data_IF_724671901243
#
_entry.id   IF_724671901243
#
_cell.length_a   1.000
_cell.length_b   1.000
_cell.length_c   1.000
_cell.angle_alpha   90.00
_cell.angle_beta   90.00
_cell.angle_gamma   90.00
#
_symmetry.space_group_name_H-M   'P 1'
#
loop_
_entity.id
_entity.type
_entity.pdbx_description
1 polymer ?
#
# COMPACT_ATOMS: atom_id res chain seq x y z
N UNK A 1 24.22 -59.83 -9.51
CA UNK A 1 22.27 -58.96 -9.27
C UNK A 1 22.96 -57.54 -9.38
N UNK A 2 22.72 -56.80 -10.28
CA UNK A 2 22.50 -55.48 -10.95
C UNK A 2 21.22 -55.12 -11.00
N UNK A 3 20.62 -53.63 -10.18
CA UNK A 3 19.52 -53.41 -10.70
C UNK A 3 19.91 -52.23 -11.16
N UNK A 4 18.65 -52.47 -12.37
CA UNK A 4 18.70 -50.96 -13.50
C UNK A 4 18.14 -50.20 -12.99
N UNK A 5 18.23 -49.04 -12.49
CA UNK A 5 16.93 -48.01 -11.97
C UNK A 5 16.39 -47.29 -13.39
N UNK A 6 15.17 -47.35 -13.23
CA UNK A 6 14.12 -46.93 -14.38
C UNK A 6 13.86 -45.67 -13.42
N UNK A 7 14.36 -44.15 -14.59
CA UNK A 7 14.07 -42.83 -14.36
C UNK A 7 13.05 -42.86 -15.02
N UNK A 8 11.75 -42.25 -13.83
CA UNK A 8 10.44 -41.66 -14.46
C UNK A 8 10.62 -40.24 -14.64
N UNK A 9 11.14 -39.84 -15.87
CA UNK A 9 10.68 -38.35 -16.47
C UNK A 9 9.74 -37.53 -16.33
N UNK A 10 9.09 -37.05 -15.05
CA UNK A 10 8.01 -36.41 -15.07
C UNK A 10 8.03 -35.17 -16.38
N UNK A 11 6.67 -35.32 -17.03
CA UNK A 11 6.38 -33.95 -17.73
C UNK A 11 5.59 -33.08 -17.10
N UNK A 12 6.49 -31.99 -17.17
CA UNK A 12 6.01 -30.89 -16.11
C UNK A 12 5.24 -30.54 -17.63
N UNK A 13 4.08 -30.07 -17.46
CA UNK A 13 3.29 -29.34 -18.61
C UNK A 13 3.36 -27.99 -18.17
N UNK A 14 4.28 -27.46 -19.20
CA UNK A 14 4.35 -25.86 -19.24
C UNK A 14 3.05 -25.22 -19.09
N UNK A 15 2.10 -24.85 -18.22
CA UNK A 15 1.31 -24.31 -18.41
C UNK A 15 1.92 -22.27 -18.82
N UNK A 16 2.19 -22.43 -20.31
CA UNK A 16 2.49 -20.90 -20.51
C UNK A 16 1.55 -19.88 -20.16
N UNK A 17 1.73 -19.43 -19.49
CA UNK A 17 0.41 -18.36 -19.28
C UNK A 17 0.41 -17.20 -20.16
N UNK A 18 -0.73 -17.02 -20.84
CA UNK A 18 -1.06 -16.84 -22.10
C UNK A 18 -0.84 -14.69 -21.75
N UNK A 19 -0.07 -14.38 -22.74
CA UNK A 19 0.44 -12.86 -22.52
C UNK A 19 -0.95 -12.19 -22.55
N UNK A 20 -1.53 -10.99 -21.72
CA UNK A 20 -2.62 -10.45 -21.67
C UNK A 20 -3.01 -9.60 -23.00
N UNK A 21 -4.12 -10.05 -23.28
CA UNK A 21 -4.59 -9.54 -24.69
C UNK A 21 -4.71 -8.18 -24.58
N UNK A 22 -3.78 -6.99 -25.44
CA UNK A 22 -4.06 -5.55 -25.33
C UNK A 22 -5.40 -4.93 -25.10
N UNK A 23 -5.89 -4.18 -24.13
CA UNK A 23 -7.24 -3.69 -24.42
C UNK A 23 -8.31 -4.09 -23.74
N UNK A 24 -8.43 -5.22 -23.13
CA UNK A 24 -9.87 -5.79 -22.13
C UNK A 24 -8.97 -6.08 -20.85
N UNK A 25 -9.07 -5.01 -20.03
CA UNK A 25 -8.46 -4.94 -18.54
C UNK A 25 -9.94 -6.11 -17.86
N UNK A 26 -9.00 -6.85 -17.30
CA UNK A 26 -9.61 -8.09 -16.90
C UNK A 26 -9.94 -7.95 -15.35
N UNK A 27 -11.38 -7.59 -15.50
CA UNK A 27 -11.98 -7.25 -14.27
C UNK A 27 -12.44 -8.27 -13.06
N UNK A 28 -11.92 -8.22 -12.08
CA UNK A 28 -12.13 -9.24 -10.73
C UNK A 28 -13.28 -8.67 -9.31
N UNK A 29 -14.18 -8.58 -9.94
CA UNK A 29 -15.22 -7.83 -9.09
C UNK A 29 -15.28 -8.48 -7.26
N UNK A 30 -14.76 -7.92 -6.80
CA UNK A 30 -14.79 -8.54 -5.61
C UNK A 30 -16.11 -9.51 -4.68
N UNK A 31 -17.64 -9.17 -5.22
CA UNK A 31 -19.12 -9.85 -5.04
C UNK A 31 -18.84 -11.02 -5.69
N UNK A 32 -18.22 -11.19 -6.74
CA UNK A 32 -18.22 -12.62 -7.11
C UNK A 32 -17.54 -13.34 -6.91
N UNK A 33 -16.64 -13.03 -5.96
CA UNK A 33 -15.84 -13.71 -5.06
C UNK A 33 -16.58 -14.08 -3.67
N UNK A 34 -17.51 -13.53 -3.64
CA UNK A 34 -18.44 -13.51 -2.39
C UNK A 34 -18.47 -12.32 -1.10
N UNK A 35 -17.46 -11.06 -1.53
CA UNK A 35 -17.83 -10.33 -1.03
C UNK A 35 -19.35 -9.50 -0.38
N UNK A 36 -19.41 -8.92 0.58
CA UNK A 36 -20.61 -8.41 0.54
C UNK A 36 -20.63 -6.61 0.78
N UNK A 37 -19.63 -6.10 1.08
CA UNK A 37 -19.26 -4.41 0.64
C UNK A 37 -20.61 -3.72 2.04
N UNK A 38 -21.04 -4.72 3.00
CA UNK A 38 -22.11 -4.45 3.93
C UNK A 38 -21.26 -3.70 5.25
N UNK A 39 -19.89 -3.24 5.08
CA UNK A 39 -19.45 -2.98 6.60
C UNK A 39 -19.87 -3.46 7.83
N UNK A 40 -20.15 -5.04 7.68
CA UNK A 40 -20.06 -5.79 8.85
C UNK A 40 -19.68 -7.62 8.28
N UNK A 41 -19.69 -7.46 7.18
CA UNK A 41 -18.81 -9.17 7.20
C UNK A 41 -17.87 -9.11 6.65
N UNK A 42 -16.89 -10.13 7.19
CA UNK A 42 -15.58 -10.48 7.16
C UNK A 42 -15.34 -10.54 5.43
N UNK A 43 -15.32 -9.88 4.39
CA UNK A 43 -15.29 -9.76 3.09
C UNK A 43 -13.28 -10.38 2.94
N UNK A 44 -12.50 -10.48 4.41
CA UNK A 44 -11.09 -10.91 3.95
C UNK A 44 -11.02 -11.89 2.63
N UNK A 45 -11.43 -12.99 2.66
CA UNK A 45 -11.19 -14.42 2.48
C UNK A 45 -12.09 -13.83 0.46
N UNK A 46 -13.05 -13.42 0.34
CA UNK A 46 -13.49 -12.84 -0.89
C UNK A 46 -12.59 -11.99 -1.58
N UNK A 47 -11.62 -10.69 -1.21
CA UNK A 47 -10.50 -9.99 -1.28
C UNK A 47 -10.15 -10.87 -2.13
N UNK A 48 -9.10 -12.27 -1.17
CA UNK A 48 -8.27 -12.84 -1.40
C UNK A 48 -8.79 -13.50 -2.98
N UNK A 49 -9.63 -13.88 -2.69
CA UNK A 49 -9.97 -14.88 -3.63
C UNK A 49 -9.82 -14.28 -5.22
N UNK A 50 -10.30 -12.91 -5.17
CA UNK A 50 -10.24 -12.18 -6.21
C UNK A 50 -9.00 -11.69 -6.75
N UNK A 51 -7.94 -11.57 -5.80
CA UNK A 51 -6.42 -11.29 -6.28
C UNK A 51 -5.85 -12.45 -6.41
N UNK A 52 -6.00 -14.06 -6.01
CA UNK A 52 -5.76 -14.72 -6.21
C UNK A 52 -6.15 -14.99 -7.84
N UNK A 53 -7.31 -14.68 -7.78
CA UNK A 53 -7.43 -15.20 -9.61
C UNK A 53 -7.16 -13.77 -10.60
N UNK A 54 -6.99 -13.10 -10.09
CA UNK A 54 -6.07 -11.83 -10.82
C UNK A 54 -4.79 -12.26 -11.07
N UNK A 55 -4.00 -12.73 -10.18
CA UNK A 55 -2.81 -13.42 -9.88
C UNK A 55 -2.12 -14.34 -11.18
N UNK A 56 -3.82 -15.24 -10.82
CA UNK A 56 -3.86 -16.55 -11.77
C UNK A 56 -3.99 -16.07 -13.01
N UNK A 57 -4.39 -15.17 -13.82
CA UNK A 57 -4.69 -14.58 -14.88
C UNK A 57 -3.48 -13.73 -15.44
N UNK A 58 -2.39 -13.70 -14.91
CA UNK A 58 -1.47 -12.68 -14.69
C UNK A 58 -1.30 -10.90 -14.57
N UNK A 59 -2.19 -11.18 -13.56
CA UNK A 59 -2.73 -10.12 -13.58
C UNK A 59 -4.20 -9.08 -14.03
N UNK A 60 -4.40 -7.91 -13.62
CA UNK A 60 -6.07 -7.53 -14.26
C UNK A 60 -6.11 -6.61 -12.62
N UNK A 61 -7.79 -6.37 -12.49
CA UNK A 61 -8.32 -5.45 -11.73
C UNK A 61 -9.15 -5.61 -10.89
N UNK A 62 -8.86 -5.92 -9.34
CA UNK A 62 -9.58 -6.26 -8.68
C UNK A 62 -10.55 -4.97 -8.04
N UNK A 63 -11.96 -5.27 -8.49
CA UNK A 63 -12.86 -4.40 -8.47
C UNK A 63 -13.35 -4.17 -7.30
N UNK A 64 -13.81 -2.85 -6.55
CA UNK A 64 -14.29 -2.98 -5.28
C UNK A 64 -15.41 -1.49 -5.71
N UNK A 65 -16.97 -2.41 -6.16
CA UNK A 65 -17.95 -1.49 -6.46
C UNK A 65 -18.46 -0.51 -4.98
N UNK A 66 -18.72 0.49 -5.12
CA UNK A 66 -19.52 0.59 -4.01
C UNK A 66 -20.05 0.24 -2.74
N UNK A 67 -19.42 0.95 -1.65
CA UNK A 67 -19.53 -0.79 -0.35
C UNK A 67 -18.26 -0.30 1.12
N UNK A 68 -18.90 -0.88 2.07
CA UNK A 68 -17.96 -0.73 2.85
C UNK A 68 -17.32 -2.92 2.91
N UNK A 69 -16.19 -3.08 2.91
CA UNK A 69 -15.32 -4.16 2.68
C UNK A 69 -14.59 -4.69 3.91
N UNK A 70 -15.10 -5.00 4.93
CA UNK A 70 -14.64 -5.20 6.07
C UNK A 70 -13.71 -6.05 5.90
N UNK A 71 -12.09 -6.44 6.35
CA UNK A 71 -10.98 -7.37 6.12
C UNK A 71 -10.46 -7.36 7.67
N UNK A 72 -9.79 -8.27 7.73
CA UNK A 72 -9.02 -8.71 9.28
C UNK A 72 -7.38 -9.10 8.61
N UNK A 73 -6.92 -7.91 8.35
CA UNK A 73 -5.47 -8.14 8.17
C UNK A 73 -4.34 -8.92 9.07
N UNK A 74 -4.87 -9.39 10.50
CA UNK A 74 -4.65 -10.48 11.39
C UNK A 74 -4.35 -11.46 10.71
N UNK A 75 -5.02 -11.94 9.80
CA UNK A 75 -4.91 -13.09 9.26
C UNK A 75 -3.83 -13.21 8.46
N UNK A 76 -3.52 -12.14 8.21
CA UNK A 76 -2.35 -11.95 6.85
C UNK A 76 -2.71 -10.93 6.16
N UNK A 77 -1.48 -10.34 5.22
CA UNK A 77 -1.69 -9.39 4.36
C UNK A 77 -2.11 -9.31 2.89
N UNK A 78 -2.65 -8.97 2.26
CA UNK A 78 -3.35 -9.39 1.07
C UNK A 78 -1.82 -9.01 -0.20
N UNK A 79 -1.25 -10.30 -0.23
CA UNK A 79 0.22 -10.06 -1.21
C UNK A 79 -0.04 -9.95 -2.60
N UNK A 80 0.34 -8.53 -2.68
CA UNK A 80 0.43 -7.68 -4.00
C UNK A 80 1.53 -8.38 -4.98
N UNK A 81 1.14 -8.90 -6.23
CA UNK A 81 1.73 -9.23 -7.56
C UNK A 81 1.82 -8.23 -8.66
N UNK A 82 2.48 -8.54 -9.63
CA UNK A 82 2.51 -7.37 -10.88
C UNK A 82 1.44 -8.04 -11.47
N UNK A 83 1.41 -6.72 -12.28
CA UNK A 83 -0.04 -6.04 -13.35
C UNK A 83 -0.93 -6.46 -12.62
N UNK A 84 -1.22 -6.02 -11.24
CA UNK A 84 -2.81 -5.80 -10.38
C UNK A 84 -2.93 -4.30 -10.28
N UNK A 85 -4.07 -4.10 -10.35
CA UNK A 85 -4.61 -3.00 -10.15
C UNK A 85 -5.74 -3.17 -9.00
N UNK A 86 -6.11 -2.53 -7.89
CA UNK A 86 -7.01 -2.18 -7.16
C UNK A 86 -7.60 -1.10 -7.76
N UNK A 87 -8.82 -1.29 -7.62
CA UNK A 87 -9.66 -0.12 -7.95
C UNK A 87 -10.97 -0.14 -7.27
N UNK A 88 -11.53 1.06 -6.93
CA UNK A 88 -12.99 1.36 -6.69
C UNK A 88 -13.88 2.33 -7.52
N UNK A 89 -14.81 2.84 -7.04
CA UNK A 89 -14.87 4.19 -7.47
C UNK A 89 -14.92 5.52 -6.37
N UNK A 90 -14.22 5.82 -5.86
CA UNK A 90 -13.47 6.90 -4.83
C UNK A 90 -13.98 6.43 -3.77
N UNK A 91 -14.44 6.99 -2.79
CA UNK A 91 -13.98 6.91 -1.13
C UNK A 91 -15.20 5.90 -0.94
N UNK A 92 -16.22 6.08 -1.78
CA UNK A 92 -17.52 4.84 -1.66
C UNK A 92 -17.00 3.78 -1.96
N UNK A 93 -15.72 3.13 -2.03
CA UNK A 93 -15.37 1.93 -2.36
C UNK A 93 -14.11 1.63 -1.08
N UNK A 94 -14.95 1.37 -0.11
CA UNK A 94 -13.74 1.59 1.39
C UNK A 94 -13.72 0.36 1.79
N UNK A 95 -12.46 -0.19 1.77
CA UNK A 95 -11.71 -1.15 2.08
C UNK A 95 -11.23 -0.60 3.91
N UNK A 96 -11.99 -1.53 4.98
CA UNK A 96 -12.62 -0.90 6.06
C UNK A 96 -11.63 -1.92 7.03
N UNK A 97 -10.54 -1.63 8.04
CA UNK A 97 -10.22 -3.00 8.82
C UNK A 97 -11.87 -2.97 9.53
N UNK A 98 -12.14 -4.73 10.12
CA UNK A 98 -13.15 -4.79 10.60
C UNK A 98 -12.64 -4.39 12.31
N UNK A 99 -14.20 -4.10 13.00
CA UNK A 99 -14.16 -4.03 14.37
C UNK A 99 -13.11 -5.37 15.40
N UNK A 100 -12.67 -5.17 16.20
CA UNK A 100 -12.40 -6.30 17.02
C UNK A 100 -11.31 -6.91 16.48
N UNK A 101 -10.31 -6.62 14.85
CA UNK A 101 -9.90 -7.32 13.93
C UNK A 101 -8.64 -7.70 14.73
N UNK A 102 -8.01 -7.50 16.15
CA UNK A 102 -6.88 -8.10 16.71
C UNK A 102 -5.63 -7.36 16.13
N UNK A 103 -4.40 -7.66 16.52
CA UNK A 103 -3.31 -6.57 15.80
C UNK A 103 -2.78 -7.08 14.31
N UNK A 104 -2.13 -6.58 13.74
CA UNK A 104 -1.67 -6.77 12.24
C UNK A 104 -0.31 -5.46 12.18
N UNK A 105 0.18 -6.14 11.04
CA UNK A 105 1.65 -5.52 11.17
C UNK A 105 1.43 -4.68 9.72
N UNK A 106 0.40 -4.91 9.08
CA UNK A 106 0.51 -4.65 7.19
C UNK A 106 -1.20 -5.44 6.83
N UNK A 107 -1.35 -4.15 5.51
CA UNK A 107 -2.72 -4.77 5.16
C UNK A 107 -2.27 -5.18 4.04
N UNK A 108 -1.58 -4.60 2.56
CA UNK A 108 -1.25 -4.61 1.44
C UNK A 108 -0.01 -4.95 1.77
N UNK A 109 1.07 -6.21 1.62
CA UNK A 109 2.15 -6.28 1.31
C UNK A 109 2.83 -6.96 -0.34
N UNK A 110 3.53 -6.75 -0.10
CA UNK A 110 4.29 -7.64 -1.55
C UNK A 110 4.70 -8.85 -1.44
N UNK A 111 4.14 -9.33 -2.59
CA UNK A 111 4.43 -11.05 -2.66
C UNK A 111 6.02 -10.89 -3.48
N UNK A 112 6.98 -11.34 -3.10
CA UNK A 112 8.61 -11.86 -2.98
C UNK A 112 9.26 -11.53 -4.06
N UNK A 113 9.14 -11.31 -5.19
CA UNK A 113 9.27 -10.99 -6.70
C UNK A 113 9.30 -9.50 -6.83
N UNK A 114 10.30 -8.98 -7.88
CA UNK A 114 10.48 -7.81 -8.11
C UNK A 114 8.63 -7.49 -8.76
N UNK A 115 8.28 -6.23 -7.82
CA UNK A 115 6.72 -5.90 -8.63
C UNK A 115 6.88 -5.20 -9.89
N UNK A 116 5.59 -5.20 -11.20
CA UNK A 116 6.08 -4.47 -12.12
C UNK A 116 4.29 -4.11 -12.42
N UNK A 117 4.03 -2.70 -12.52
CA UNK A 117 2.96 -2.32 -12.72
C UNK A 117 1.45 -2.33 -11.76
N UNK A 118 1.98 -2.30 -10.68
CA UNK A 118 1.17 -1.95 -9.45
C UNK A 118 0.35 -0.76 -9.57
N UNK A 119 -0.68 -0.47 -9.10
CA UNK A 119 -1.83 0.55 -9.16
C UNK A 119 -3.03 0.21 -8.07
N UNK A 120 -2.98 1.66 -7.48
CA UNK A 120 -4.55 1.63 -6.33
C UNK A 120 -5.11 2.40 -6.51
N UNK A 121 -6.17 2.46 -7.05
CA UNK A 121 -7.01 4.08 -7.62
C UNK A 121 -8.82 4.23 -6.61
N UNK A 122 -8.72 4.79 -6.84
CA UNK A 122 -10.44 5.54 -6.55
C UNK A 122 -11.05 4.59 -4.96
N UNK A 123 -9.76 4.24 -4.33
CA UNK A 123 -10.59 4.12 -2.97
C UNK A 123 -10.64 4.78 -1.86
N UNK A 124 -11.15 3.98 -0.71
CA UNK A 124 -11.03 4.37 0.70
C UNK A 124 -10.19 3.31 1.24
N UNK A 125 -9.20 3.65 2.32
CA UNK A 125 -8.78 2.85 3.12
C UNK A 125 -9.00 3.36 4.33
N UNK A 126 -9.80 2.79 5.17
CA UNK A 126 -10.13 2.89 6.77
C UNK A 126 -9.80 1.73 7.71
N UNK A 127 -8.68 2.79 8.43
CA UNK A 127 -8.33 1.41 9.81
C UNK A 127 -8.81 1.15 10.88
N UNK A 128 -9.72 2.11 10.82
CA UNK A 128 -10.98 1.83 11.56
C UNK A 128 -10.21 1.85 13.59
N UNK A 129 -9.70 2.48 13.29
CA UNK A 129 -9.34 3.14 15.01
C UNK A 129 -9.97 3.25 15.86
N UNK A 130 -11.35 3.56 15.56
CA UNK A 130 -12.15 3.54 16.80
C UNK A 130 -12.85 2.41 16.99
N UNK A 131 -13.07 1.09 16.11
CA UNK A 131 -13.52 0.07 16.42
C UNK A 131 -12.77 -0.69 17.01
N UNK A 132 -11.18 -0.69 16.83
CA UNK A 132 -10.23 -1.35 17.18
C UNK A 132 -9.09 -1.12 18.28
N UNK A 133 -10.04 -0.38 19.70
CA UNK A 133 -9.28 0.53 20.82
C UNK A 133 -8.37 -0.59 21.22
N UNK A 134 -8.26 -1.75 21.24
CA UNK A 134 -7.01 -2.84 22.02
C UNK A 134 -5.88 -2.72 21.20
N UNK A 135 -5.95 -2.25 19.97
CA UNK A 135 -4.87 -2.15 19.34
C UNK A 135 -4.03 -1.20 20.10
N UNK A 136 -2.59 -1.33 19.51
CA UNK A 136 -1.24 -1.24 20.27
C UNK A 136 0.06 -1.23 19.51
N UNK A 137 0.17 -0.27 18.65
CA UNK A 137 1.37 0.06 17.31
C UNK A 137 2.28 -0.20 18.25
N UNK A 138 2.77 -0.73 17.60
CA UNK A 138 4.18 -1.31 17.84
C UNK A 138 5.20 -1.18 16.65
N UNK A 139 6.14 -0.37 16.49
CA UNK A 139 6.81 -0.41 14.69
C UNK A 139 7.87 -1.76 14.83
N UNK A 140 7.95 -2.26 15.44
CA UNK A 140 8.47 -4.22 15.10
C UNK A 140 7.79 -4.72 14.81
N UNK A 141 6.50 -4.94 15.48
CA UNK A 141 5.60 -6.33 15.70
C UNK A 141 3.90 -5.98 15.30
N UNK A 142 3.78 -4.59 14.98
CA UNK A 142 2.22 -3.92 14.52
C UNK A 142 2.15 -2.65 14.03
N UNK A 143 2.94 -2.30 12.96
CA UNK A 143 2.99 -1.19 12.91
C UNK A 143 1.77 -0.07 12.37
N UNK A 144 0.61 -1.18 11.70
CA UNK A 144 -0.89 -1.24 10.94
C UNK A 144 -0.43 -0.19 9.99
N UNK A 145 0.53 -1.09 9.08
CA UNK A 145 1.12 -0.25 7.54
C UNK A 145 -0.19 -0.31 6.48
N UNK A 146 -0.53 1.00 5.73
CA UNK A 146 -1.63 0.28 4.67
C UNK A 146 -1.14 -0.43 3.43
N UNK A 147 -0.25 0.16 2.69
CA UNK A 147 0.53 -0.48 1.69
C UNK A 147 2.19 -0.39 1.86
N UNK A 148 2.79 -1.97 2.33
CA UNK A 148 4.31 -2.23 1.97
C UNK A 148 4.94 -2.67 0.65
N UNK A 149 5.20 -2.06 -0.18
CA UNK A 149 6.01 -2.28 -1.50
C UNK A 149 7.48 -1.86 -1.28
N UNK A 150 7.94 -3.37 -1.70
CA UNK A 150 9.48 -2.91 -1.75
C UNK A 150 10.18 -3.86 -3.13
N UNK A 151 11.29 -2.90 -3.47
CA UNK A 151 11.56 -3.54 -5.07
C UNK A 151 10.85 -3.52 -6.15
N UNK A 152 10.39 -2.58 -7.01
CA UNK A 152 9.57 -2.42 -7.24
C UNK A 152 9.77 -1.79 -9.13
N UNK A 153 9.03 -1.49 -10.26
CA UNK A 153 9.19 -0.80 -11.32
C UNK A 153 8.02 -0.34 -11.68
N UNK A 154 7.24 0.93 -11.93
CA UNK A 154 5.94 1.43 -11.81
C UNK A 154 5.09 0.95 -10.64
N UNK A 155 4.81 1.08 -9.66
CA UNK A 155 3.68 1.63 -8.62
C UNK A 155 3.04 3.05 -8.87
N UNK A 156 1.66 3.14 -9.00
CA UNK A 156 0.80 4.42 -8.89
C UNK A 156 -0.16 4.34 -7.82
N UNK A 157 -0.09 5.55 -7.15
CA UNK A 157 -1.45 5.38 -6.11
C UNK A 157 -1.84 6.54 -6.29
N UNK A 158 -3.05 6.90 -6.62
CA UNK A 158 -3.93 7.73 -7.34
C UNK A 158 -5.47 7.67 -6.89
N UNK A 159 -6.11 9.53 -6.80
CA UNK A 159 -6.78 8.98 -6.18
C UNK A 159 -7.40 8.27 -4.78
N UNK A 160 -6.74 8.07 -3.71
CA UNK A 160 -6.78 6.90 -2.97
C UNK A 160 -7.05 8.20 -1.52
N UNK A 161 -7.81 7.24 -0.39
CA UNK A 161 -7.90 8.95 0.57
C UNK A 161 -7.97 6.91 1.65
N UNK A 162 -6.29 7.60 2.70
CA UNK A 162 -6.50 7.02 3.63
C UNK A 162 -7.04 7.47 4.74
N UNK A 163 -8.16 7.25 5.53
CA UNK A 163 -9.04 7.88 6.24
C UNK A 163 -10.22 7.08 7.13
N UNK A 164 -9.81 7.20 7.82
CA UNK A 164 -8.64 7.43 9.05
C UNK A 164 -7.17 6.51 8.75
N UNK A 165 -5.88 7.13 8.78
CA UNK A 165 -4.70 6.26 9.23
C UNK A 165 -4.28 6.32 10.57
N UNK A 166 -4.39 5.83 12.00
CA UNK A 166 -3.46 5.60 12.64
C UNK A 166 -2.24 4.97 12.45
N UNK A 167 -1.91 3.89 11.89
CA UNK A 167 -0.55 3.36 11.90
C UNK A 167 0.39 3.66 11.73
N UNK A 168 1.69 3.20 11.68
CA UNK A 168 3.23 4.17 11.42
C UNK A 168 3.10 4.69 10.29
N UNK A 169 2.78 4.09 8.84
CA UNK A 169 3.27 4.75 7.59
C UNK A 169 1.82 3.93 7.05
N UNK A 170 1.02 4.96 5.94
CA UNK A 170 0.15 4.33 5.21
C UNK A 170 0.60 3.76 4.07
N UNK A 171 1.86 4.44 3.39
CA UNK A 171 2.59 3.92 2.48
C UNK A 171 3.85 3.97 2.56
N UNK A 172 4.36 2.52 2.53
CA UNK A 172 6.31 2.25 2.74
C UNK A 172 6.09 1.69 1.18
N UNK A 173 7.18 2.48 0.38
CA UNK A 173 7.58 2.41 -1.09
C UNK A 173 9.00 2.23 -0.98
N UNK A 174 9.70 1.62 -0.96
CA UNK A 174 10.94 1.75 -1.40
C UNK A 174 11.86 0.14 -2.53
N UNK A 175 12.35 0.71 -3.19
CA UNK A 175 12.79 0.02 -4.49
C UNK A 175 14.88 0.74 -5.01
N UNK A 176 14.76 0.17 -5.78
CA UNK A 176 16.18 0.40 -6.61
C UNK A 176 16.63 1.91 -6.70
N UNK A 177 17.29 2.38 -7.02
CA UNK A 177 18.50 3.63 -7.70
C UNK A 177 18.12 4.11 -9.48
N UNK A 178 17.73 2.67 -10.19
CA UNK A 178 17.07 2.55 -11.17
C UNK A 178 15.67 2.48 -11.35
N UNK A 179 14.95 3.31 -12.42
CA UNK A 179 13.66 4.00 -12.38
C UNK A 179 12.54 3.05 -11.82
N UNK A 180 12.59 3.01 -10.47
CA UNK A 180 11.44 2.57 -9.78
C UNK A 180 9.90 3.24 -9.86
N UNK A 181 10.15 4.47 -10.26
CA UNK A 181 9.01 4.81 -11.08
C UNK A 181 7.52 5.06 -10.41
N UNK A 182 7.61 5.24 -9.20
CA UNK A 182 6.66 5.80 -8.12
C UNK A 182 5.49 7.11 -7.99
N UNK A 183 4.21 6.69 -7.97
CA UNK A 183 3.38 8.01 -8.39
C UNK A 183 2.54 7.91 -7.16
N UNK A 184 2.36 9.37 -6.03
CA UNK A 184 1.21 9.42 -5.22
C UNK A 184 1.39 10.35 -6.13
N UNK A 185 -0.31 10.53 -6.64
CA UNK A 185 -0.85 11.80 -6.82
C UNK A 185 -2.66 11.92 -6.45
N UNK A 186 -3.07 12.94 -5.81
CA UNK A 186 -4.33 13.07 -5.67
C UNK A 186 -5.18 12.40 -4.61
N UNK A 187 -4.54 12.02 -3.53
CA UNK A 187 -4.37 10.89 -2.25
C UNK A 187 -4.84 12.35 -1.88
N UNK A 188 -5.64 11.50 -0.17
CA UNK A 188 -5.84 12.44 0.83
C UNK A 188 -5.51 11.26 1.75
N UNK A 189 -4.56 11.85 2.78
CA UNK A 189 -4.43 11.45 4.50
C UNK A 189 -5.12 11.97 5.35
N UNK A 190 -6.00 11.56 6.35
CA UNK A 190 -6.39 11.85 7.78
C UNK A 190 -5.87 11.10 8.67
N UNK A 191 -4.95 11.80 9.50
CA UNK A 191 -4.28 10.85 10.18
C UNK A 191 -5.16 11.01 11.72
N UNK A 192 -5.30 10.07 12.44
CA UNK A 192 -5.93 9.84 14.01
C UNK A 192 -5.26 8.76 14.43
N UNK A 193 -4.28 9.44 15.31
CA UNK A 193 -3.52 8.65 16.30
C UNK A 193 -4.41 7.63 17.12
N UNK A 194 -3.52 6.32 16.28
CA UNK A 194 -3.57 4.93 17.39
C UNK A 194 -3.12 5.16 18.89
N UNK A 195 -3.72 4.07 19.18
CA UNK A 195 -3.18 3.79 20.81
C UNK A 195 -1.40 3.25 20.61
N UNK A 196 -0.40 3.45 20.98
CA UNK A 196 0.57 2.97 21.32
C UNK A 196 1.54 2.44 22.19
N UNK A 197 2.35 1.84 23.16
CA UNK A 197 3.00 1.51 24.06
C UNK A 197 4.41 2.26 23.54
N UNK A 198 4.88 2.71 22.14
CA UNK A 198 5.39 3.60 22.21
C UNK A 198 5.27 5.13 21.85
N UNK A 199 4.39 5.81 22.82
CA UNK A 199 3.84 7.57 22.59
C UNK A 199 4.88 8.39 20.89
N UNK A 200 5.53 8.14 21.40
CA UNK A 200 6.66 8.82 19.99
C UNK A 200 7.17 7.82 18.82
N UNK A 201 6.14 7.17 18.25
CA UNK A 201 6.56 6.23 17.33
C UNK A 201 6.12 7.25 16.04
N UNK A 202 6.91 7.18 15.31
CA UNK A 202 7.61 7.53 14.29
C UNK A 202 6.18 7.61 12.89
N UNK A 203 5.46 8.04 13.01
CA UNK A 203 4.51 8.56 12.43
C UNK A 203 4.39 9.15 11.11
N UNK A 204 4.56 8.58 9.62
CA UNK A 204 5.20 8.80 8.18
C UNK A 204 4.00 8.38 7.40
N UNK A 205 2.94 9.14 6.98
CA UNK A 205 1.54 8.78 6.14
C UNK A 205 2.42 8.36 5.14
N UNK A 206 3.75 9.22 4.64
CA UNK A 206 4.03 8.33 3.23
C UNK A 206 5.79 8.44 3.46
N UNK A 207 6.10 7.20 3.69
CA UNK A 207 7.78 6.74 3.28
C UNK A 207 7.72 6.01 2.30
N UNK A 208 9.16 6.84 1.79
CA UNK A 208 10.03 6.25 0.52
C UNK A 208 11.20 5.80 0.42
N UNK A 209 12.17 5.22 -0.23
CA UNK A 209 13.66 4.92 -0.11
C UNK A 209 13.46 4.73 -1.73
N UNK A 210 13.25 5.74 -2.93
CA UNK A 210 13.25 4.42 -4.14
C UNK A 210 13.40 5.70 -5.52
N UNK A 211 14.11 5.29 -6.88
CA UNK A 211 14.11 6.19 -7.83
C UNK A 211 13.55 6.68 -8.43
N UNK A 212 12.77 7.92 -8.95
CA UNK A 212 11.68 8.30 -9.88
C UNK A 212 10.76 8.36 -8.99
N UNK A 213 10.38 9.37 -8.06
CA UNK A 213 9.39 9.32 -7.06
C UNK A 213 8.37 10.11 -7.65
N UNK A 214 7.31 10.38 -7.78
CA UNK A 214 6.66 11.50 -7.98
C UNK A 214 5.34 11.60 -6.71
N UNK A 215 5.56 12.93 -6.09
CA UNK A 215 4.08 12.83 -5.09
C UNK A 215 3.58 14.09 -5.52
N UNK A 216 2.24 14.43 -5.59
CA UNK A 216 1.98 14.99 -6.15
C UNK A 216 0.43 15.46 -5.90
N UNK A 217 0.03 16.79 -5.93
CA UNK A 217 -1.42 17.03 -5.19
C UNK A 217 -2.22 16.34 -4.25
N UNK A 218 -1.77 16.05 -3.20
CA UNK A 218 -2.18 15.38 -2.58
C UNK A 218 -2.20 16.11 -1.12
N UNK A 219 -3.26 15.45 -0.30
CA UNK A 219 -3.54 16.66 1.02
C UNK A 219 -3.46 15.42 2.61
N UNK A 220 -2.35 16.26 3.47
CA UNK A 220 -2.22 15.64 4.60
C UNK A 220 -3.12 16.47 5.31
N UNK A 221 -3.64 15.43 6.50
CA UNK A 221 -4.61 16.42 7.15
C UNK A 221 -4.42 15.83 8.56
N UNK A 222 -4.17 16.43 9.94
CA UNK A 222 -3.81 15.93 11.25
C UNK A 222 -5.09 17.00 12.34
N UNK A 223 -4.54 17.19 13.54
CA UNK A 223 -4.77 17.71 14.17
C UNK A 223 -3.41 17.94 15.35
N UNK A 224 -3.26 19.09 15.79
CA UNK A 224 -2.58 19.51 17.03
C UNK A 224 -2.54 18.74 17.93
N UNK A 225 -3.83 18.10 18.63
CA UNK A 225 -3.68 17.27 19.28
C UNK A 225 -3.94 15.70 19.10
N UNK A 226 -3.61 15.41 17.52
CA UNK A 226 -2.62 14.01 17.23
C UNK A 226 -1.58 13.95 17.45
N UNK A 227 -0.55 14.77 17.54
CA UNK A 227 0.93 14.74 17.26
C UNK A 227 1.36 13.73 17.02
N UNK A 228 0.84 14.42 15.35
CA UNK A 228 1.28 13.47 14.50
C UNK A 228 2.93 14.49 13.50
N UNK A 229 3.70 13.33 13.58
CA UNK A 229 5.18 13.64 13.38
C UNK A 229 5.11 14.00 11.69
N UNK A 230 5.47 13.00 10.77
CA UNK A 230 5.86 13.47 9.61
C UNK A 230 4.82 13.38 8.48
N UNK A 231 4.55 13.89 7.48
CA UNK A 231 3.65 13.98 6.27
C UNK A 231 4.06 13.19 5.10
N UNK A 232 5.31 13.11 4.85
CA UNK A 232 6.39 13.08 3.70
C UNK A 232 7.54 12.81 4.23
N UNK A 233 7.89 11.45 4.05
CA UNK A 233 9.80 11.03 4.14
C UNK A 233 10.31 10.27 2.60
N UNK A 234 11.23 11.15 2.15
CA UNK A 234 12.00 10.72 1.32
C UNK A 234 13.32 10.96 2.03
N UNK A 235 13.74 9.08 1.87
CA UNK A 235 14.87 8.68 1.98
C UNK A 235 15.86 7.97 0.67
N UNK A 236 16.85 8.51 0.83
CA UNK A 236 17.94 8.61 -0.68
C UNK A 236 17.18 8.54 -2.01
N UNK A 237 17.63 7.85 -3.01
CA UNK A 237 16.43 7.91 -4.14
C UNK A 237 17.03 9.04 -4.94
N UNK A 238 17.34 9.52 -6.17
CA UNK A 238 17.60 9.98 -7.15
C UNK A 238 16.14 10.45 -7.57
N UNK A 239 15.88 11.62 -8.04
CA UNK A 239 14.80 12.32 -9.06
C UNK A 239 13.19 11.95 -8.61
N UNK A 240 13.33 12.74 -7.36
CA UNK A 240 12.04 12.81 -6.45
C UNK A 240 11.29 14.21 -7.21
N UNK A 241 10.30 14.27 -7.50
CA UNK A 241 9.45 15.55 -7.67
C UNK A 241 8.31 15.40 -6.63
N UNK A 242 8.18 16.02 -5.88
CA UNK A 242 7.02 16.49 -4.49
C UNK A 242 6.35 18.03 -5.28
N UNK A 243 5.36 18.01 -5.57
CA UNK A 243 5.22 19.38 -5.95
C UNK A 243 3.42 19.37 -5.69
N UNK A 244 2.49 20.57 -5.29
CA UNK A 244 1.12 20.73 -4.97
C UNK A 244 0.77 20.06 -4.20
N UNK A 245 0.98 19.97 -3.17
CA UNK A 245 0.61 19.21 -1.96
C UNK A 245 0.28 20.06 -0.58
N UNK A 246 -0.60 19.74 0.17
CA UNK A 246 -0.92 20.59 1.07
C UNK A 246 -0.90 19.98 2.52
N UNK A 247 0.06 19.97 3.65
CA UNK A 247 0.13 19.26 4.47
C UNK A 247 -0.27 20.22 5.79
N UNK A 248 -1.25 19.72 6.67
CA UNK A 248 -1.43 20.79 7.90
C UNK A 248 -1.83 19.99 9.28
N UNK A 249 -1.33 20.54 10.13
CA UNK A 249 -1.18 20.15 11.37
C UNK A 249 -0.40 18.96 11.83
N UNK A 250 0.98 18.70 11.35
CA UNK A 250 2.35 17.94 11.07
C UNK A 250 3.56 18.36 11.88
N UNK A 251 4.10 17.98 13.00
CA UNK A 251 5.37 19.16 13.56
C UNK A 251 6.63 18.34 12.36
N UNK A 252 6.58 17.70 11.30
CA UNK A 252 7.35 17.93 10.00
C UNK A 252 6.63 17.35 9.09
N UNK A 253 6.38 18.86 8.13
CA UNK A 253 5.82 18.61 6.46
C UNK A 253 6.32 17.50 5.68
N UNK A 254 7.77 17.82 5.96
CA UNK A 254 7.98 16.54 5.18
C UNK A 254 9.81 16.24 5.72
N UNK A 255 10.55 15.38 5.29
CA UNK A 255 11.73 15.07 5.57
C UNK A 255 12.70 14.39 4.82
N UNK A 256 13.57 15.10 4.28
CA UNK A 256 14.18 14.45 3.44
C UNK A 256 15.54 14.14 4.10
N UNK A 257 16.17 12.98 3.92
CA UNK A 257 17.29 12.30 4.43
C UNK A 257 18.31 11.96 3.58
N UNK A 258 19.11 11.36 3.28
CA UNK A 258 20.47 9.95 2.66
C UNK A 258 19.24 8.87 2.86
N UNK A 259 19.59 7.73 2.29
CA UNK A 259 19.50 6.58 2.46
C UNK A 259 19.97 5.57 4.06
N UNK A 260 18.79 5.73 4.59
CA UNK A 260 18.84 4.88 6.19
C UNK A 260 19.39 3.16 6.15
N UNK A 261 20.06 2.35 5.39
CA UNK A 261 20.14 1.10 5.29
C UNK A 261 18.87 0.34 5.03
N UNK A 262 18.48 -0.36 3.74
CA UNK A 262 18.00 -0.99 3.60
C UNK A 262 18.10 -1.65 1.94
N UNK A 263 18.51 -0.93 1.02
CA UNK A 263 18.44 -1.12 -0.46
C UNK A 263 20.20 -0.84 -0.78
N UNK A 264 21.22 -1.26 -1.33
CA UNK A 264 22.18 -0.71 -2.19
C UNK A 264 22.00 0.73 -2.02
N UNK A 265 22.98 1.58 -1.24
CA UNK A 265 22.79 2.85 -0.98
C UNK A 265 22.98 3.83 -2.29
N UNK A 266 21.70 4.53 -2.26
CA UNK A 266 20.90 5.23 -2.98
C UNK A 266 21.35 6.68 -2.98
N UNK A 267 22.13 7.34 -3.51
CA UNK A 267 22.07 8.79 -2.94
C UNK A 267 20.70 9.94 -2.99
N UNK A 268 20.71 10.25 -2.26
CA UNK A 268 19.57 11.46 -2.52
C UNK A 268 19.78 12.55 -3.20
N UNK A 269 19.65 12.45 -4.58
CA UNK A 269 20.39 13.34 -5.61
C UNK A 269 18.97 14.20 -6.05
N UNK A 270 18.81 15.06 -6.91
CA UNK A 270 17.82 15.60 -7.94
C UNK A 270 16.78 15.87 -7.39
N UNK A 271 16.33 16.18 -6.30
CA UNK A 271 15.10 16.61 -5.55
C UNK A 271 14.42 17.78 -6.35
N UNK A 272 13.22 17.96 -7.22
CA UNK A 272 12.23 19.03 -7.31
C UNK A 272 11.60 18.91 -6.23
N UNK A 273 11.18 20.40 -5.83
CA UNK A 273 10.14 20.51 -4.38
C UNK A 273 9.05 22.12 -4.72
N UNK A 274 8.20 21.85 -4.92
CA UNK A 274 8.01 22.93 -5.59
C UNK A 274 6.24 23.09 -5.27
N UNK A 275 6.24 24.51 -4.68
CA UNK A 275 4.07 24.93 -4.56
C UNK A 275 3.80 23.72 -3.37
N UNK A 276 4.60 23.29 -2.62
CA UNK A 276 3.36 22.95 -1.71
C UNK A 276 3.71 23.88 -0.76
N UNK A 277 2.73 23.38 0.28
CA UNK A 277 2.18 24.33 1.26
C UNK A 277 1.89 23.42 2.85
N UNK A 278 2.86 24.18 3.57
CA UNK A 278 2.54 23.90 5.25
C UNK A 278 1.81 24.67 6.06
N UNK A 279 0.48 23.94 6.36
CA UNK A 279 -0.59 25.16 7.16
C UNK A 279 -0.42 24.68 8.55
N UNK A 280 -0.52 25.40 9.43
CA UNK A 280 -0.70 25.38 10.75
C UNK A 280 0.19 24.12 11.72
N UNK A 281 1.90 24.61 11.37
CA UNK A 281 2.98 24.16 12.27
C UNK A 281 2.65 25.33 13.81
#
# INVERSE_FOLDING_TARGET
MKFAAVAFAAFVSSCTATAPIPGIERMFDVRDYGAKGDGRTDDTQAVARALSAALAHGGGTVFFPKGTYDVVPAEGPFFVGSNVTFAGVGRASAIRVADDAGRYNLIFGQHPNRLHGVIFRDLRFDQNPSGNRTANINPQTDAENVIQLYSFEGVAIRNVAFDPEPGIQAIVAAGPSRPSNLTIENCSFNFVRGRSSDPYYDASSVYTEAGYVTIENNRFESTNAQNAITAIELHGGPHATVENNVVHEFEIGMNLEESTNGYPEVPASHFAIANNRFEDA
#
